data_IF_636363196537
#
_entry.id   IF_636363196537
#
_cell.length_a   1.000
_cell.length_b   1.000
_cell.length_c   1.000
_cell.angle_alpha   90.00
_cell.angle_beta   90.00
_cell.angle_gamma   90.00
#
_symmetry.space_group_name_H-M   'P 1'
#
loop_
_entity.id
_entity.type
_entity.pdbx_description
1 polymer ?
#
# COMPACT_ATOMS: atom_id res chain seq x y z
N UNK A 1 -12.26 5.55 -8.58
CA UNK A 1 -11.56 4.62 -8.94
C UNK A 1 -11.71 3.50 -9.21
N UNK A 2 -12.01 3.39 -10.90
CA UNK A 2 -12.32 2.18 -11.27
C UNK A 2 -12.22 1.98 -12.50
N UNK A 3 -11.86 2.83 -13.80
CA UNK A 3 -11.22 2.79 -15.03
C UNK A 3 -9.69 1.96 -15.22
N UNK A 4 -9.06 1.47 -14.24
CA UNK A 4 -7.89 0.66 -14.10
C UNK A 4 -7.60 -0.47 -13.77
N UNK A 5 -9.24 -1.28 -12.45
CA UNK A 5 -8.76 -2.25 -12.51
C UNK A 5 -9.45 -3.28 -13.28
N UNK A 6 -10.64 -3.40 -14.51
CA UNK A 6 -10.67 -4.21 -15.04
C UNK A 6 -9.02 -5.25 -15.45
N UNK A 7 -7.97 -4.27 -15.69
CA UNK A 7 -7.09 -4.95 -16.62
C UNK A 7 -6.14 -5.69 -15.62
N UNK A 8 -6.56 -5.70 -13.95
CA UNK A 8 -5.74 -6.79 -13.17
C UNK A 8 -6.61 -8.05 -13.29
N UNK A 9 -7.19 -7.81 -13.32
CA UNK A 9 -8.10 -9.62 -13.47
C UNK A 9 -7.74 -10.58 -14.76
N UNK A 10 -7.47 -9.30 -15.89
CA UNK A 10 -7.68 -10.28 -17.29
C UNK A 10 -6.34 -10.83 -17.35
N UNK A 11 -4.92 -10.70 -16.02
CA UNK A 11 -3.50 -11.17 -16.44
C UNK A 11 -4.04 -12.70 -16.07
N UNK A 12 -3.51 -13.72 -16.91
CA UNK A 12 -3.38 -15.19 -16.22
C UNK A 12 -2.85 -14.95 -15.19
N UNK A 13 -3.35 -15.78 -14.00
CA UNK A 13 -2.48 -16.70 -13.02
C UNK A 13 -2.02 -17.54 -12.98
N UNK A 14 -0.56 -17.19 -13.05
CA UNK A 14 0.25 -18.86 -13.44
C UNK A 14 0.40 -19.51 -11.98
N UNK A 15 0.53 -20.57 -12.25
CA UNK A 15 0.54 -21.94 -10.87
C UNK A 15 1.58 -21.43 -9.56
N UNK A 16 2.46 -20.72 -10.33
CA UNK A 16 3.50 -20.35 -9.07
C UNK A 16 3.20 -18.57 -8.57
N UNK A 17 2.60 -18.24 -7.73
CA UNK A 17 2.13 -16.38 -7.26
C UNK A 17 2.99 -16.63 -5.72
N UNK A 18 3.77 -15.51 -5.71
CA UNK A 18 3.95 -15.80 -4.74
C UNK A 18 3.57 -13.99 -4.20
N UNK A 19 3.09 -13.86 -2.86
CA UNK A 19 2.16 -12.26 -2.04
C UNK A 19 3.25 -12.08 -1.42
N UNK A 20 3.22 -10.60 -1.41
CA UNK A 20 4.29 -9.98 -0.44
C UNK A 20 3.74 -8.56 -0.22
N UNK A 21 3.95 -7.91 0.99
CA UNK A 21 4.29 -6.61 1.65
C UNK A 21 4.97 -5.63 1.11
N UNK A 22 4.81 -4.71 -0.20
CA UNK A 22 6.07 -3.81 -0.45
C UNK A 22 5.61 -2.58 0.41
N UNK A 23 6.49 -1.55 0.86
CA UNK A 23 6.43 -0.57 1.52
C UNK A 23 6.71 0.49 0.89
N UNK A 24 6.12 1.53 0.01
CA UNK A 24 6.44 2.86 -0.85
C UNK A 24 6.31 3.85 -0.08
N UNK A 25 7.60 4.46 0.41
CA UNK A 25 7.87 5.33 1.22
C UNK A 25 6.93 6.40 0.38
N UNK A 26 6.15 7.71 1.44
CA UNK A 26 5.53 8.81 1.00
C UNK A 26 5.20 9.67 2.32
N UNK A 27 6.03 11.07 1.65
CA UNK A 27 6.08 12.15 2.74
C UNK A 27 5.28 13.27 2.74
N UNK A 28 4.33 13.46 2.08
CA UNK A 28 3.11 14.46 1.63
C UNK A 28 2.09 13.77 3.01
N UNK A 29 1.29 14.92 2.69
CA UNK A 29 -0.02 14.35 3.99
C UNK A 29 -1.41 13.94 2.75
N UNK A 30 -1.23 12.16 3.30
CA UNK A 30 -2.23 11.71 3.01
C UNK A 30 -3.02 10.63 3.93
N UNK A 31 -4.22 10.40 3.61
CA UNK A 31 -5.08 10.25 4.99
C UNK A 31 -4.82 8.07 4.54
N UNK A 32 -4.26 7.63 3.95
CA UNK A 32 -4.08 6.28 3.78
C UNK A 32 -2.32 6.12 4.14
N UNK A 33 -1.59 6.60 4.57
CA UNK A 33 -0.30 6.39 4.61
C UNK A 33 -0.20 5.81 6.41
N UNK A 34 0.89 4.84 6.31
CA UNK A 34 1.12 4.40 7.05
C UNK A 34 2.02 5.06 8.20
N UNK A 35 2.14 4.89 9.42
CA UNK A 35 3.11 4.89 10.34
C UNK A 35 3.82 3.92 10.67
N UNK A 36 5.20 3.49 10.52
CA UNK A 36 5.88 2.70 10.54
C UNK A 36 7.40 2.62 11.84
N UNK A 37 6.94 2.74 13.17
CA UNK A 37 8.05 3.51 14.10
C UNK A 37 9.38 2.29 13.78
N UNK A 38 9.49 1.12 13.59
CA UNK A 38 10.69 0.04 13.42
C UNK A 38 11.28 0.34 12.29
N UNK A 39 10.81 0.88 11.41
CA UNK A 39 11.43 1.42 9.80
C UNK A 39 12.03 2.50 9.48
N UNK A 40 13.39 3.32 8.93
CA UNK A 40 14.33 3.87 8.68
C UNK A 40 13.46 5.24 8.16
N UNK A 41 12.31 4.75 7.27
CA UNK A 41 11.28 5.23 6.38
C UNK A 41 10.24 4.90 6.44
N UNK A 42 9.98 6.29 8.47
CA UNK A 42 8.62 5.80 8.85
C UNK A 42 7.34 6.16 8.21
N UNK A 43 6.90 7.00 6.96
CA UNK A 43 5.65 7.62 6.49
C UNK A 43 5.85 6.19 4.88
N UNK A 44 5.03 5.34 4.68
CA UNK A 44 4.86 4.81 3.28
C UNK A 44 3.61 4.69 3.55
N UNK A 45 3.03 4.47 2.21
CA UNK A 45 1.71 3.31 1.78
C UNK A 45 2.19 1.24 1.89
N UNK A 46 1.44 0.80 2.34
CA UNK A 46 2.04 -0.72 2.31
C UNK A 46 0.66 -1.06 1.01
N UNK A 47 0.84 -1.68 0.27
CA UNK A 47 0.78 -2.21 -0.66
C UNK A 47 1.02 -3.83 -0.93
N UNK A 48 -0.05 -4.32 -1.00
CA UNK A 48 0.02 -5.85 -1.22
C UNK A 48 0.28 -6.16 -2.76
N UNK A 49 1.64 -6.77 -3.24
CA UNK A 49 2.10 -7.36 -4.13
C UNK A 49 1.67 -8.75 -4.75
N UNK A 50 0.65 -9.26 -5.74
CA UNK A 50 0.78 -10.43 -6.23
C UNK A 50 1.61 -10.44 -7.43
N UNK A 51 2.91 -11.36 -7.20
CA UNK A 51 3.99 -11.51 -8.13
C UNK A 51 4.04 -12.62 -8.85
N UNK A 52 4.12 -13.14 -10.29
CA UNK A 52 3.94 -14.44 -10.94
C UNK A 52 4.98 -14.24 -11.66
N UNK A 53 5.52 -15.30 -12.42
CA UNK A 53 6.54 -15.11 -13.45
C UNK A 53 6.50 -13.97 -14.55
N UNK A 54 5.53 -13.60 -15.29
CA UNK A 54 5.05 -12.74 -15.87
C UNK A 54 4.53 -11.42 -15.79
N UNK A 55 3.79 -11.41 -14.32
CA UNK A 55 2.97 -10.01 -14.07
C UNK A 55 3.27 -10.05 -12.30
N UNK A 56 2.98 -8.17 -12.03
CA UNK A 56 3.27 -7.94 -10.88
C UNK A 56 1.63 -7.24 -10.51
N UNK A 57 0.72 -7.47 -10.02
CA UNK A 57 -0.64 -7.20 -9.30
C UNK A 57 -0.24 -6.13 -8.04
N UNK A 58 -0.74 -5.20 -8.18
CA UNK A 58 -0.66 -4.28 -7.18
C UNK A 58 -1.70 -4.15 -6.62
N UNK A 59 -2.05 -4.84 -5.40
CA UNK A 59 -3.39 -3.97 -5.05
C UNK A 59 -2.76 -3.21 -3.81
N UNK A 60 -4.11 -1.76 -3.74
CA UNK A 60 -3.59 -0.77 -2.12
C UNK A 60 -4.06 -0.99 -1.36
N UNK A 61 -3.95 -1.96 -0.13
CA UNK A 61 -4.34 -2.26 0.85
C UNK A 61 -4.74 -1.17 1.55
N UNK A 62 -5.84 -0.53 1.95
CA UNK A 62 -6.80 0.35 2.42
C UNK A 62 -6.58 0.12 4.55
N UNK A 63 -5.66 0.18 5.03
CA UNK A 63 -5.61 0.13 6.15
C UNK A 63 -5.71 1.50 6.71
N UNK A 64 -7.39 1.29 7.73
CA UNK A 64 -7.45 2.48 8.50
C UNK A 64 -6.22 3.22 9.37
N UNK A 65 -5.69 4.28 8.89
CA UNK A 65 -4.28 4.80 10.11
C UNK A 65 -5.15 4.87 11.65
N UNK A 66 -5.17 4.37 12.22
CA UNK A 66 -4.93 4.27 13.68
C UNK A 66 -3.75 5.77 14.31
N UNK A 67 -3.85 6.82 13.43
CA UNK A 67 -2.97 7.89 14.16
C UNK A 67 -3.75 8.35 15.22
N UNK A 68 -3.28 8.27 16.62
CA UNK A 68 -3.73 9.96 17.27
C UNK A 68 -3.92 11.08 16.48
N UNK A 69 -4.94 11.58 15.85
CA UNK A 69 -4.90 13.11 15.46
C UNK A 69 -3.86 13.86 16.34
N UNK A 70 -3.20 14.30 15.86
CA UNK A 70 -2.08 15.51 16.51
C UNK A 70 -2.90 16.49 17.13
N UNK A 71 -3.64 16.51 18.16
CA UNK A 71 -4.76 17.77 19.12
C UNK A 71 -3.44 18.70 19.01
N UNK A 72 -4.05 19.99 18.66
CA UNK A 72 -2.96 20.94 17.58
C UNK A 72 -3.09 21.69 19.33
N UNK A 73 -1.78 21.31 19.79
CA UNK A 73 -1.45 22.42 21.29
C UNK A 73 -1.42 23.60 20.70
N UNK A 74 -2.83 24.00 21.03
CA UNK A 74 -3.08 26.17 20.66
C UNK A 74 -2.12 26.07 21.73
N UNK A 75 -0.59 27.20 22.15
CA UNK A 75 -0.33 27.74 22.49
C UNK A 75 -1.25 28.88 22.75
#
# INVERSE_FOLDING_TARGET
>A
VSHSSSKLTSIPKGEKLAIDEQLVPFKKRHRLKLYLAAKPRKWAYKILLMTGSDSVLVNLHRERCATPRPTRCRH
#
